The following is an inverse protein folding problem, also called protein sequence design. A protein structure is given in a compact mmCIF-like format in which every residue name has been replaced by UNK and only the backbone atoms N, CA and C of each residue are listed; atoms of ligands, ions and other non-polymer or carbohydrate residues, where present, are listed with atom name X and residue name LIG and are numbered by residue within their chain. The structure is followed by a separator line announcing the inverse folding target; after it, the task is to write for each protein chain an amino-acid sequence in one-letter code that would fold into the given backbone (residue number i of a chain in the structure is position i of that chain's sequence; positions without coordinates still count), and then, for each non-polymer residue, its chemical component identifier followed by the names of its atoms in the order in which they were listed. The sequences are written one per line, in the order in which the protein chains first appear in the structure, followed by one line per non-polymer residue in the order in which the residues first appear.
data_IF_981873411343
#
_entry.id   IF_981873411343
#
_cell.length_a   1.000
_cell.length_b   1.000
_cell.length_c   1.000
_cell.angle_alpha   90.00
_cell.angle_beta   90.00
_cell.angle_gamma   90.00
#
_symmetry.space_group_name_H-M   'P 1'
#
loop_
_entity.id
_entity.type
_entity.pdbx_description
1 polymer ?
#
# COMPACT_ATOMS: atom_id res chain seq x y z
N UNK A 1 -2.11 -5.90 8.83
CA UNK A 1 -1.09 -6.83 9.87
C UNK A 1 -1.66 -5.74 11.20
N UNK A 2 -1.29 -6.14 12.62
CA UNK A 2 -1.33 -5.36 13.53
C UNK A 2 -0.06 -5.23 13.84
N UNK A 3 0.35 -3.87 13.24
CA UNK A 3 1.87 -4.10 13.43
C UNK A 3 2.39 -3.86 14.65
N UNK A 4 1.99 -3.25 15.77
CA UNK A 4 2.41 -3.48 16.95
C UNK A 4 2.16 -5.02 17.59
N UNK A 5 1.50 -5.89 17.06
CA UNK A 5 1.65 -7.57 17.62
C UNK A 5 2.33 -7.75 17.02
N UNK A 6 2.69 -8.14 15.37
CA UNK A 6 3.81 -8.35 14.72
C UNK A 6 5.25 -7.94 15.66
N UNK A 7 5.34 -6.54 15.77
CA UNK A 7 6.61 -6.45 16.58
C UNK A 7 6.84 -7.53 17.30
N UNK A 8 6.16 -7.32 18.53
CA UNK A 8 5.82 -7.54 19.34
C UNK A 8 6.64 -9.80 19.49
N UNK A 9 6.06 -10.22 18.19
CA UNK A 9 6.53 -11.16 17.86
C UNK A 9 7.99 -11.54 17.04
N UNK A 10 8.57 -10.93 15.88
CA UNK A 10 9.37 -10.37 15.99
C UNK A 10 10.86 -10.13 16.55
N UNK A 11 10.33 -9.58 17.96
CA UNK A 11 11.15 -9.76 18.82
C UNK A 11 11.61 -10.68 19.30
N UNK A 12 10.94 -11.85 19.17
CA UNK A 12 11.39 -13.23 20.07
C UNK A 12 12.51 -13.63 19.15
N UNK A 13 13.00 -13.51 17.83
CA UNK A 13 13.56 -13.89 17.53
C UNK A 13 15.26 -12.68 17.38
N UNK A 14 14.90 -11.68 17.22
CA UNK A 14 16.02 -9.85 17.74
C UNK A 14 17.10 -10.39 19.09
N UNK A 15 18.02 -10.07 18.69
CA UNK A 15 18.83 -10.12 19.68
C UNK A 15 18.85 -8.96 20.54
N UNK A 16 18.97 -9.01 22.15
CA UNK A 16 18.67 -8.75 23.57
C UNK A 16 19.42 -7.41 23.49
N UNK A 17 18.66 -6.01 23.51
CA UNK A 17 19.37 -5.05 23.48
C UNK A 17 18.61 -3.82 22.88
N UNK A 18 18.47 -4.10 21.69
CA UNK A 18 17.79 -2.98 20.95
C UNK A 18 17.28 -3.60 19.53
N UNK A 19 15.98 -4.09 20.08
CA UNK A 19 14.92 -4.59 18.99
C UNK A 19 14.29 -4.01 18.28
N UNK A 20 13.57 -2.97 18.07
CA UNK A 20 13.42 -2.27 17.20
C UNK A 20 14.25 -1.78 16.32
N UNK A 21 16.09 -1.82 16.09
CA UNK A 21 17.25 -1.21 15.07
C UNK A 21 17.18 -2.46 14.15
N UNK A 22 16.78 -3.83 14.87
CA UNK A 22 17.23 -4.94 14.73
C UNK A 22 17.13 -4.87 13.28
N UNK A 23 15.89 -5.20 13.41
CA UNK A 23 14.88 -5.59 11.68
C UNK A 23 15.60 -4.66 10.52
N UNK A 24 15.72 -3.33 10.85
CA UNK A 24 16.75 -2.35 10.07
C UNK A 24 17.83 -2.75 9.86
N UNK A 25 18.95 -2.91 10.88
CA UNK A 25 20.12 -3.26 10.87
C UNK A 25 20.50 -4.26 10.09
N UNK A 26 19.77 -5.72 9.95
CA UNK A 26 19.39 -7.09 9.49
C UNK A 26 19.12 -6.46 8.06
N UNK A 27 18.75 -5.24 7.20
CA UNK A 27 17.85 -5.40 5.86
C UNK A 27 16.87 -5.98 5.92
N UNK A 28 15.79 -5.71 6.76
CA UNK A 28 14.54 -6.70 6.24
C UNK A 28 13.63 -6.24 6.06
N UNK A 29 13.61 -5.83 4.52
CA UNK A 29 12.54 -5.15 3.42
C UNK A 29 11.58 -5.43 3.35
N UNK A 30 11.07 -7.11 3.96
CA UNK A 30 10.07 -7.63 3.53
C UNK A 30 9.03 -7.04 4.40
N UNK A 31 9.62 -7.07 5.84
CA UNK A 31 9.18 -6.47 7.06
C UNK A 31 8.72 -4.99 7.07
N UNK A 32 9.70 -4.42 6.87
CA UNK A 32 9.34 -2.65 6.55
C UNK A 32 8.42 -2.67 5.88
N UNK A 33 8.20 -2.88 4.38
CA UNK A 33 7.24 -3.07 3.15
C UNK A 33 5.95 -3.39 3.91
N UNK A 34 5.91 -4.50 4.34
CA UNK A 34 4.90 -4.82 4.76
C UNK A 34 3.55 -4.34 6.39
N UNK A 35 5.08 -3.70 6.61
CA UNK A 35 4.66 -2.42 7.92
C UNK A 35 4.22 -1.14 7.24
N UNK A 36 4.93 -0.55 6.55
CA UNK A 36 4.48 0.45 5.82
C UNK A 36 3.28 0.44 4.86
N UNK A 37 3.15 -0.29 4.50
CA UNK A 37 1.95 -0.53 3.44
C UNK A 37 0.67 -0.98 4.49
N UNK A 38 1.00 -1.30 6.04
CA UNK A 38 -0.38 -1.40 6.94
C UNK A 38 -0.15 -0.05 7.27
N UNK A 39 0.25 0.60 7.83
CA UNK A 39 0.45 2.38 7.98
C UNK A 39 -0.07 2.55 7.23
N UNK A 40 0.10 3.09 5.83
CA UNK A 40 -0.70 3.61 4.97
C UNK A 40 -2.01 3.60 4.39
N UNK A 41 -2.96 1.88 4.96
CA UNK A 41 -4.05 1.17 5.21
C UNK A 41 -4.54 2.06 6.54
N UNK A 42 -4.16 2.36 7.66
CA UNK A 42 -4.21 3.18 8.42
C UNK A 42 -4.51 4.77 8.68
N UNK A 43 -4.02 5.43 7.25
CA UNK A 43 -3.83 6.35 7.37
C UNK A 43 -2.45 7.56 8.34
N UNK A 44 -1.77 6.32 8.48
CA UNK A 44 -0.50 7.53 9.22
C UNK A 44 0.45 6.84 8.10
N UNK A 45 0.38 8.36 7.75
CA UNK A 45 1.41 8.75 6.62
C UNK A 45 3.11 8.66 7.17
N UNK A 46 3.25 9.17 8.71
CA UNK A 46 4.36 9.19 8.72
C UNK A 46 5.44 7.67 9.45
N UNK A 47 4.38 7.19 9.88
CA UNK A 47 5.04 5.59 9.75
C UNK A 47 5.32 5.10 8.44
N UNK A 48 4.01 5.07 7.54
CA UNK A 48 4.32 5.15 6.45
C UNK A 48 5.41 4.99 5.19
N UNK A 49 5.57 6.64 5.33
CA UNK A 49 6.80 7.11 4.67
C UNK A 49 7.89 6.50 5.02
N UNK A 50 8.60 6.65 6.49
CA UNK A 50 9.85 5.95 7.10
C UNK A 50 10.13 4.70 6.84
N UNK A 51 8.83 3.54 6.97
CA UNK A 51 8.96 2.20 6.54
C UNK A 51 9.59 2.59 5.14
N UNK A 52 9.05 2.78 4.06
CA UNK A 52 9.26 3.37 2.54
C UNK A 52 10.82 3.58 2.10
N UNK A 53 11.14 4.75 3.30
CA UNK A 53 12.22 5.48 3.39
C UNK A 53 13.41 4.17 4.02
N UNK A 54 13.21 3.52 4.80
CA UNK A 54 14.02 2.44 5.55
C UNK A 54 14.53 1.84 4.94
N UNK A 55 13.63 1.25 3.34
CA UNK A 55 14.20 0.91 1.83
C UNK A 55 14.86 1.41 1.10
N UNK A 56 14.70 2.38 1.17
CA UNK A 56 15.06 3.05 0.09
C UNK A 56 16.89 3.54 0.86
N UNK A 57 17.06 3.56 1.91
CA UNK A 57 18.10 3.79 2.61
C UNK A 57 18.77 2.01 2.46
N UNK A 58 18.36 1.17 2.48
CA UNK A 58 19.48 -0.14 2.27
C UNK A 58 19.80 -0.56 0.56
N UNK A 59 18.92 0.52 0.13
CA UNK A 59 19.52 0.51 -1.30
C UNK A 59 20.74 1.56 -1.99
N UNK A 60 20.58 2.71 -1.41
CA UNK A 60 21.54 4.02 -1.31
C UNK A 60 23.19 3.01 -0.33
N UNK A 61 22.97 2.22 0.32
CA UNK A 61 24.30 1.46 1.79
C UNK A 61 24.76 0.68 0.31
N UNK A 62 23.66 -0.49 -0.04
CA UNK A 62 23.61 -1.51 -1.13
C UNK A 62 24.53 -0.77 -2.15
N UNK A 63 24.83 0.27 -2.78
CA UNK A 63 24.98 1.13 -3.77
C UNK A 63 26.41 1.73 -3.29
N UNK A 64 26.79 2.07 -1.93
CA UNK A 64 28.32 2.53 -1.92
C UNK A 64 29.01 1.51 -1.26
N UNK A 65 28.48 0.45 -0.74
CA UNK A 65 29.22 -1.09 -0.38
C UNK A 65 29.90 -1.37 -1.89
N UNK A 66 29.88 -1.49 -3.05
CA UNK A 66 30.25 -1.27 -4.42
C UNK A 66 31.51 -0.94 -4.40
N UNK A 67 31.67 0.11 -3.27
CA UNK A 67 33.10 1.39 -4.00
C UNK A 67 34.78 0.30 -3.46
N UNK A 68 34.67 -0.19 -2.19
CA UNK A 68 35.49 -0.77 -1.84
C UNK A 68 35.74 -2.26 -2.84
N UNK A 69 34.92 -2.90 -3.71
CA UNK A 69 35.14 -3.71 -4.40
C UNK A 69 35.87 -3.36 -5.86
N UNK A 70 35.82 -2.30 -6.08
CA UNK A 70 36.82 -1.88 -7.53
C UNK A 70 38.21 -2.14 -7.03
N UNK A 71 38.77 -1.74 -6.23
CA UNK A 71 40.25 -2.19 -5.70
C UNK A 71 39.88 -3.21 -5.27
N UNK A 72 39.35 -4.36 -4.35
CA UNK A 72 39.53 -5.63 -3.95
C UNK A 72 39.09 -6.13 -5.45
N UNK A 73 38.38 -6.08 -5.75
CA UNK A 73 38.25 -7.36 -7.16
C UNK A 73 39.51 -7.11 -7.99
N UNK A 74 40.17 -6.15 -8.25
CA UNK A 74 41.48 -5.93 -9.53
C UNK A 74 42.52 -6.34 -8.75
N UNK A 75 42.54 -6.25 -7.30
CA UNK A 75 43.62 -6.97 -6.42
C UNK A 75 43.97 -8.34 -6.45
N UNK A 76 43.11 -9.08 -6.14
CA UNK A 76 42.21 -10.27 -6.03
C UNK A 76 41.83 -11.03 -7.50
N UNK A 77 42.21 -10.48 -8.22
CA UNK A 77 41.91 -10.81 -10.10
C UNK A 77 40.32 -11.90 -10.09
N UNK A 78 39.52 -11.46 -9.09
CA UNK A 78 38.32 -11.47 -9.50
C UNK A 78 37.62 -11.31 -10.45
N UNK A 79 37.58 -10.92 -11.36
CA UNK A 79 37.12 -10.21 -13.01
C UNK A 79 36.01 -10.29 -13.30
N UNK A 80 35.78 -11.82 -13.05
CA UNK A 80 33.91 -11.81 -13.69
C UNK A 80 33.16 -11.71 -12.68
N UNK A 81 33.82 -12.35 -11.42
CA UNK A 81 32.61 -11.51 -10.06
C UNK A 81 32.30 -9.82 -10.15
N UNK A 82 33.51 -9.18 -10.51
CA UNK A 82 33.63 -8.00 -10.60
C UNK A 82 32.91 -7.22 -11.75
N UNK A 83 32.33 -7.89 -12.61
CA UNK A 83 31.95 -7.49 -13.91
C UNK A 83 29.79 -7.45 -13.53
N UNK A 84 30.14 -9.14 -12.78
CA UNK A 84 28.36 -9.02 -12.45
C UNK A 84 28.44 -8.40 -11.49
N UNK A 85 28.85 -8.10 -10.36
CA UNK A 85 28.53 -6.97 -9.45
C UNK A 85 27.83 -5.71 -9.95
N UNK A 86 29.07 -5.45 -11.04
CA UNK A 86 28.48 -4.21 -11.87
C UNK A 86 27.15 -4.09 -12.57
N UNK A 87 27.18 -5.04 -13.05
CA UNK A 87 25.79 -5.65 -14.15
C UNK A 87 24.75 -5.81 -13.12
N UNK A 88 24.85 -5.73 -11.49
CA UNK A 88 23.87 -6.30 -10.60
C UNK A 88 23.51 -4.68 -10.29
N UNK A 89 24.24 -3.53 -9.56
CA UNK A 89 24.03 -2.58 -9.42
C UNK A 89 23.44 -1.59 -10.06
N UNK A 90 23.84 -1.93 -11.77
CA UNK A 90 23.15 -1.33 -12.94
C UNK A 90 21.74 -1.54 -12.82
N UNK A 91 21.47 -2.47 -12.45
CA UNK A 91 19.83 -3.23 -11.77
C UNK A 91 19.26 -3.02 -10.87
N UNK A 92 19.85 -2.46 -10.07
CA UNK A 92 19.57 -2.93 -8.28
C UNK A 92 17.96 -2.58 -7.84
N UNK A 93 18.47 -0.76 -8.40
CA UNK A 93 16.59 0.10 -8.16
C UNK A 93 15.28 -0.94 -9.45
N UNK A 94 15.82 -2.13 -10.08
CA UNK A 94 14.77 -2.29 -10.91
C UNK A 94 13.90 -3.86 -9.89
N UNK A 95 14.68 -4.07 -8.90
CA UNK A 95 14.28 -4.65 -7.68
C UNK A 95 12.84 -4.75 -7.39
N UNK A 96 11.95 -5.74 -7.34
CA UNK A 96 10.48 -5.60 -6.78
C UNK A 96 10.44 -4.91 -5.20
N UNK A 97 11.65 -5.01 -4.38
CA UNK A 97 11.41 -4.36 -3.44
C UNK A 97 11.70 -2.70 -2.81
N UNK A 98 12.51 -2.27 -3.89
CA UNK A 98 12.49 -0.95 -4.38
C UNK A 98 11.29 -0.68 -5.03
N UNK A 99 11.05 -0.87 -6.03
CA UNK A 99 9.66 -0.28 -6.74
C UNK A 99 8.49 -0.42 -6.24
N UNK A 100 8.43 -1.13 -5.31
CA UNK A 100 7.00 -1.20 -4.04
C UNK A 100 7.23 -0.50 -3.13
N UNK A 101 8.69 0.39 -2.35
CA UNK A 101 8.65 1.15 -1.54
C UNK A 101 8.70 2.58 -2.00
N UNK A 102 9.42 2.94 -3.36
CA UNK A 102 8.97 4.29 -4.52
C UNK A 102 7.79 4.36 -4.95
N UNK A 103 6.50 3.22 -5.29
CA UNK A 103 5.32 3.15 -5.24
C UNK A 103 4.58 3.45 -4.15
N UNK A 104 5.75 3.39 -3.03
CA UNK A 104 4.57 3.19 -1.59
C UNK A 104 4.76 4.65 -1.03
N UNK A 105 6.14 5.25 -1.20
CA UNK A 105 6.39 6.84 -0.91
C UNK A 105 5.66 7.53 -2.03
N UNK A 106 5.61 7.29 -3.26
CA UNK A 106 5.01 8.43 -4.30
C UNK A 106 3.18 8.64 -3.49
N UNK A 107 2.62 6.97 -3.56
CA UNK A 107 1.57 7.47 -2.45
C UNK A 107 1.41 7.99 -1.58
N UNK A 108 2.42 7.78 -0.48
CA UNK A 108 2.12 8.91 0.75
C UNK A 108 2.35 10.37 0.36
N UNK A 109 3.26 10.97 -0.72
CA UNK A 109 3.61 12.06 -1.10
C UNK A 109 2.23 12.49 -1.59
N UNK A 110 1.35 11.89 -2.78
CA UNK A 110 0.11 12.02 -3.41
C UNK A 110 -0.41 12.58 -2.35
N UNK A 111 -0.90 11.76 -1.32
CA UNK A 111 -2.36 11.76 -0.17
C UNK A 111 -1.71 13.02 0.67
N UNK A 112 -0.38 13.01 1.05
CA UNK A 112 0.01 14.43 1.90
C UNK A 112 -0.31 15.71 1.16
N UNK A 113 0.16 16.19 -0.56
CA UNK A 113 -0.33 16.65 -1.04
C UNK A 113 -1.99 16.93 -1.43
N UNK A 114 -2.52 16.30 -1.86
CA UNK A 114 -4.24 16.19 -1.26
C UNK A 114 -5.00 16.53 0.08
N UNK A 115 -4.43 15.64 0.56
CA UNK A 115 -4.80 16.03 1.89
C UNK A 115 -3.37 16.64 3.10
N UNK A 116 -3.54 18.12 2.98
CA UNK A 116 -2.40 18.80 3.39
C UNK A 116 -2.94 18.25 5.03
N UNK A 117 -1.97 18.33 5.89
CA UNK A 117 -1.71 17.88 7.46
C UNK A 117 -2.00 19.49 7.70
N UNK A 118 -3.22 19.52 8.35
CA UNK A 118 -3.70 20.79 9.04
C UNK A 118 -2.71 21.33 9.79
N UNK A 119 -2.40 22.81 9.65
CA UNK A 119 -1.18 23.30 9.36
C UNK A 119 -0.98 23.13 11.46
N UNK A 120 -0.01 23.45 11.74
CA UNK A 120 0.05 23.66 13.48
C UNK A 120 -0.52 24.97 13.49
N UNK A 121 -0.55 26.01 12.94
CA UNK A 121 -1.69 27.24 13.47
C UNK A 121 -3.05 26.92 13.05
N UNK A 122 -3.66 25.59 12.19
CA UNK A 122 -5.20 26.04 12.33
C UNK A 122 -4.92 24.77 13.08
N UNK A 123 -4.42 24.02 13.97
CA UNK A 123 -4.61 22.98 15.27
C UNK A 123 -4.51 23.72 15.94
N UNK A 124 -3.69 25.02 16.16
CA UNK A 124 -3.88 26.11 17.11
C UNK A 124 -5.40 26.77 17.28
N UNK A 125 -5.74 27.15 16.04
CA UNK A 125 -6.86 28.20 15.96
C UNK A 125 -8.03 27.28 16.10
N UNK A 126 -8.35 25.49 16.02
CA UNK A 126 -9.12 24.66 16.38
C UNK A 126 -9.44 25.03 18.11
N UNK A 127 -8.00 24.20 18.43
CA UNK A 127 -7.82 24.55 19.70
C UNK A 127 -8.20 25.95 20.64
N UNK A 128 -7.88 26.85 19.71
CA UNK A 128 -8.13 28.41 20.30
C UNK A 128 -9.77 28.70 20.09
N UNK A 129 -10.64 27.89 19.83
CA UNK A 129 -11.94 27.86 19.32
C UNK A 129 -12.63 27.13 21.05
N UNK A 130 -11.99 25.95 21.39
CA UNK A 130 -12.55 25.38 22.34
C UNK A 130 -13.30 25.92 23.77
N UNK A 131 -13.92 24.88 24.68
CA UNK A 131 -13.73 25.75 25.73
C UNK A 131 -12.73 25.88 26.74
N UNK A 132 -12.47 26.86 27.60
CA UNK A 132 -11.32 26.75 28.29
C UNK A 132 -10.88 25.68 29.03
N UNK A 133 -11.86 25.63 29.87
CA UNK A 133 -11.44 23.73 30.41
C UNK A 133 -10.97 22.70 29.56
N UNK A 134 -11.71 21.94 28.30
CA UNK A 134 -11.39 21.43 27.40
C UNK A 134 -9.80 21.67 26.88
N UNK A 135 -9.28 22.69 26.68
CA UNK A 135 -8.25 23.14 26.32
C UNK A 135 -7.23 23.07 27.27
N UNK A 136 -7.21 23.34 28.44
CA UNK A 136 -6.36 22.92 29.98
C UNK A 136 -6.07 21.27 29.63
N UNK A 137 -7.43 20.77 29.64
CA UNK A 137 -7.44 18.95 29.34
C UNK A 137 -7.02 18.20 28.31
N UNK A 138 -7.00 18.77 27.11
CA UNK A 138 -6.07 18.56 25.93
C UNK A 138 -4.48 19.02 26.17
N UNK A 139 -4.40 20.65 26.16
CA UNK A 139 -2.91 21.02 26.71
C UNK A 139 -2.24 19.87 27.55
N UNK A 140 -2.89 19.61 28.28
CA UNK A 140 -2.30 18.41 29.46
C UNK A 140 -2.24 16.73 29.82
N UNK A 141 -2.91 16.47 28.46
CA UNK A 141 -2.84 15.30 28.03
C UNK A 141 -1.95 15.25 26.80
N UNK A 142 -1.84 16.34 25.78
CA UNK A 142 -0.89 16.23 25.26
C UNK A 142 0.71 16.68 25.83
N UNK A 143 1.06 17.49 26.60
CA UNK A 143 1.92 17.76 27.43
C UNK A 143 2.36 16.49 28.16
N UNK A 144 1.45 15.64 28.74
CA UNK A 144 1.63 14.45 29.69
C UNK A 144 1.75 13.50 28.70
N UNK A 145 1.75 13.03 27.56
CA UNK A 145 1.83 11.85 26.10
C UNK A 145 3.48 12.69 26.51
N UNK A 146 3.93 13.43 25.82
CA UNK A 146 5.06 14.57 25.11
C UNK A 146 5.86 14.09 26.53
N UNK A 147 6.14 14.26 27.90
CA UNK A 147 6.65 13.98 28.90
C UNK A 147 6.76 12.95 29.34
N UNK A 148 5.57 11.81 28.69
CA UNK A 148 6.29 10.69 28.41
C UNK A 148 7.09 9.70 27.93
N UNK A 149 7.08 10.15 26.58
CA UNK A 149 7.58 9.99 25.42
C UNK A 149 8.88 10.52 25.93
N UNK A 150 9.07 11.80 25.63
CA UNK A 150 10.56 11.97 26.67
C UNK A 150 10.99 11.30 28.03
N UNK A 151 10.38 11.14 28.63
CA UNK A 151 11.04 10.53 30.01
C UNK A 151 11.27 8.85 29.64
N UNK A 152 10.67 8.18 28.19
CA UNK A 152 10.69 7.13 27.65
C UNK A 152 11.69 7.00 27.11
N UNK A 153 12.04 8.16 26.28
CA UNK A 153 13.56 8.25 26.03
C UNK A 153 14.92 8.51 26.88
N UNK A 154 14.41 9.18 27.80
CA UNK A 154 15.74 9.45 28.77
C UNK A 154 15.84 7.73 29.78
N UNK A 155 14.92 7.54 30.07
CA UNK A 155 15.16 6.06 30.70
C UNK A 155 15.65 5.70 29.36
N UNK A 156 15.57 5.59 28.73
CA UNK A 156 16.46 4.82 27.67
C UNK A 156 17.98 5.29 27.59
N UNK A 157 17.89 6.38 27.43
CA UNK A 157 19.63 6.75 27.38
C UNK A 157 20.18 6.48 28.96
N UNK A 158 19.57 6.23 30.34
CA UNK A 158 20.02 6.13 31.57
C UNK A 158 20.27 4.44 31.26
N UNK A 159 18.93 3.76 30.69
CA UNK A 159 19.49 2.06 30.72
C UNK A 159 20.79 1.85 30.02
N UNK A 160 21.16 2.09 28.42
CA UNK A 160 21.99 2.17 27.66
C UNK A 160 23.71 2.95 28.48
N UNK A 161 23.62 3.81 29.04
CA UNK A 161 24.66 4.27 29.23
C UNK A 161 24.67 3.32 30.99
N UNK A 162 24.04 2.93 31.50
CA UNK A 162 24.43 2.33 33.06
C UNK A 162 25.19 0.71 32.23
N UNK A 163 24.20 0.31 31.07
CA UNK A 163 24.72 -1.25 30.52
C UNK A 163 26.22 -0.81 29.53
N UNK A 164 26.25 0.51 29.93
CA UNK A 164 28.02 0.71 28.97
C UNK A 164 29.35 0.25 30.24
N UNK A 165 29.09 0.88 31.53
CA UNK A 165 29.67 0.35 32.50
C UNK A 165 30.45 -0.74 33.18
N UNK A 166 29.54 -1.81 32.77
CA UNK A 166 30.07 -2.81 32.97
C UNK A 166 31.02 -4.13 32.52
N UNK A 167 30.87 -3.60 30.91
CA UNK A 167 31.83 -4.82 30.33
C UNK A 167 33.69 -4.06 29.92
N UNK A 168 34.00 -4.19 31.31
CA UNK A 168 35.81 -3.38 30.84
C UNK A 168 36.74 -4.72 29.99
N UNK A 169 36.66 -5.13 28.62
CA UNK A 169 37.39 -4.87 27.73
C UNK A 169 36.98 -4.63 26.32
N UNK A 170 37.48 -4.25 25.38
CA UNK A 170 38.64 -4.27 24.15
C UNK A 170 37.58 -4.18 23.11
N UNK A 171 36.23 -2.93 22.39
CA UNK A 171 36.43 -2.13 21.41
C UNK A 171 35.27 -0.90 21.24
N UNK A 172 35.71 0.12 20.99
CA UNK A 172 34.79 1.25 20.80
C UNK A 172 33.37 1.08 19.86
N UNK A 173 32.27 0.58 20.56
CA UNK A 173 31.31 0.15 19.51
C UNK A 173 30.99 1.99 19.34
N UNK A 174 30.73 2.26 18.46
CA UNK A 174 29.64 3.68 17.66
C UNK A 174 28.63 3.81 18.35
N UNK A 175 28.64 4.58 19.02
CA UNK A 175 26.92 5.22 19.96
C UNK A 175 26.25 5.44 18.51
N UNK A 176 25.23 4.73 18.60
CA UNK A 176 24.27 4.33 16.80
C UNK A 176 23.62 5.83 16.77
N UNK A 177 23.64 6.14 15.46
CA UNK A 177 22.50 7.39 15.63
C UNK A 177 20.98 6.89 15.91
N UNK A 178 20.80 7.67 17.28
CA UNK A 178 19.32 7.23 17.54
C UNK A 178 18.29 7.94 16.82
N UNK A 179 17.13 7.52 16.74
CA UNK A 179 16.46 7.58 15.63
C UNK A 179 15.72 9.10 16.23
N UNK A 180 16.01 10.16 15.50
CA UNK A 180 15.24 11.44 15.85
C UNK A 180 13.83 11.43 15.34
N UNK A 181 13.19 10.77 14.71
CA UNK A 181 12.10 10.70 14.55
C UNK A 181 11.08 9.28 14.61
N UNK A 182 10.42 9.24 15.85
CA UNK A 182 10.06 8.02 15.84
C UNK A 182 8.81 7.44 14.83
N UNK A 183 8.10 8.81 14.65
CA UNK A 183 7.10 8.49 14.02
C UNK A 183 6.79 9.46 12.75
N UNK A 184 7.96 9.98 12.32
CA UNK A 184 7.28 10.37 10.93
C UNK A 184 7.06 12.20 11.12
N UNK A 185 7.32 12.36 11.88
CA UNK A 185 6.47 13.85 11.78
C UNK A 185 7.22 15.07 11.30
N UNK A 186 8.71 14.75 11.18
CA UNK A 186 8.96 15.47 10.13
C UNK A 186 9.07 15.41 8.65
N UNK A 187 9.22 13.84 8.52
CA UNK A 187 8.71 13.43 7.22
C UNK A 187 7.50 14.07 6.45
N UNK A 188 6.23 14.33 7.45
CA UNK A 188 4.90 15.29 6.77
C UNK A 188 5.04 16.42 6.42
N UNK A 189 5.75 17.03 7.39
CA UNK A 189 6.28 18.64 6.87
C UNK A 189 7.04 19.17 6.28
N UNK A 190 7.30 18.65 4.98
CA UNK A 190 7.76 18.55 3.53
C UNK A 190 7.20 19.82 3.26
N UNK A 191 7.99 20.70 2.50
CA UNK A 191 7.41 21.90 1.81
C UNK A 191 7.14 21.51 0.59
N UNK A 192 7.37 21.11 -0.16
CA UNK A 192 7.05 20.27 -1.76
C UNK A 192 6.61 18.76 -1.69
N UNK A 193 5.86 17.96 -1.26
CA UNK A 193 5.53 16.86 -1.58
C UNK A 193 5.78 16.12 -2.73
N UNK A 194 5.50 17.01 -3.82
CA UNK A 194 5.27 16.66 -5.40
C UNK A 194 6.80 16.44 -5.69
N UNK A 195 7.51 17.47 -5.47
CA UNK A 195 9.22 17.47 -5.80
C UNK A 195 9.96 16.12 -5.64
N UNK A 196 9.16 15.81 -3.96
CA UNK A 196 9.97 14.55 -3.35
C UNK A 196 9.58 13.24 -3.80
N UNK A 197 8.07 12.77 -4.46
CA UNK A 197 7.41 12.06 -5.08
C UNK A 197 8.30 12.51 -6.71
N UNK A 198 8.60 13.12 -7.51
CA UNK A 198 8.93 13.29 -8.31
C UNK A 198 10.42 12.66 -8.70
N UNK A 199 10.97 12.44 -7.52
CA UNK A 199 12.71 12.13 -7.50
C UNK A 199 12.83 10.39 -7.20
N UNK A 200 11.79 9.99 -7.06
CA UNK A 200 10.98 8.70 -6.66
C UNK A 200 10.81 7.99 -8.02
N UNK A 201 9.81 8.47 -8.67
CA UNK A 201 8.94 8.57 -9.87
C UNK A 201 10.70 8.55 -11.07
N UNK A 202 11.28 9.40 -10.89
CA UNK A 202 12.55 8.93 -12.00
C UNK A 202 13.29 8.16 -11.81
N UNK A 203 13.80 7.26 -10.60
CA UNK A 203 14.32 5.96 -10.61
C UNK A 203 13.28 5.11 -10.94
N UNK A 204 11.80 5.24 -11.15
CA UNK A 204 11.36 4.08 -11.19
C UNK A 204 10.77 4.34 -12.83
N UNK A 205 10.48 5.33 -13.58
CA UNK A 205 10.57 5.72 -14.62
C UNK A 205 12.14 4.84 -15.62
N UNK A 206 13.53 5.17 -15.22
CA UNK A 206 14.56 4.79 -15.16
C UNK A 206 15.21 3.31 -14.90
N UNK A 207 14.52 2.76 -14.67
CA UNK A 207 14.80 1.23 -13.82
C UNK A 207 13.48 0.08 -14.09
N UNK A 208 12.45 0.97 -14.04
CA UNK A 208 10.91 -0.10 -14.36
C UNK A 208 10.15 0.75 -15.39
N UNK A 209 10.53 0.63 -16.36
CA UNK A 209 9.63 1.69 -17.83
C UNK A 209 8.21 0.70 -18.12
N UNK A 210 8.61 -0.59 -17.88
CA UNK A 210 7.95 -1.82 -18.42
C UNK A 210 6.53 -2.15 -17.45
N UNK A 211 6.50 -1.27 -15.93
CA UNK A 211 5.40 -1.91 -14.99
C UNK A 211 4.26 -0.56 -15.29
N UNK A 212 2.84 -0.84 -15.47
CA UNK A 212 2.12 -0.15 -15.54
C UNK A 212 1.95 0.80 -14.20
N UNK A 213 2.19 0.23 -13.26
CA UNK A 213 2.17 0.70 -12.01
C UNK A 213 3.06 2.46 -11.80
N UNK A 214 4.01 2.06 -12.48
CA UNK A 214 4.96 3.45 -12.83
C UNK A 214 4.21 4.58 -14.12
N UNK A 215 3.60 4.00 -14.90
CA UNK A 215 3.23 5.05 -15.62
C UNK A 215 2.04 5.57 -14.85
N UNK A 216 0.74 4.64 -13.97
CA UNK A 216 -0.06 5.57 -13.36
C UNK A 216 0.28 6.26 -12.45
N UNK A 217 1.62 6.12 -12.23
CA UNK A 217 1.87 7.01 -10.74
C UNK A 217 2.63 8.44 -11.31
N UNK A 218 3.04 8.11 -12.48
CA UNK A 218 3.47 9.21 -13.27
C UNK A 218 2.22 9.75 -13.98
N UNK A 219 1.40 9.37 -14.17
CA UNK A 219 -0.09 10.33 -14.81
C UNK A 219 -0.51 10.53 -13.64
N UNK A 220 -1.05 10.29 -12.45
CA UNK A 220 -1.28 10.81 -11.32
C UNK A 220 -0.27 11.99 -10.66
N UNK A 221 0.54 11.72 -10.83
CA UNK A 221 1.76 12.97 -10.08
C UNK A 221 1.75 14.54 -11.25
N UNK A 222 1.76 13.91 -12.86
CA UNK A 222 1.67 14.94 -13.35
C UNK A 222 0.48 15.83 -13.96
N UNK A 223 -0.63 15.07 -13.64
CA UNK A 223 -1.71 15.54 -13.19
C UNK A 223 -2.10 16.80 -11.90
N UNK A 224 -1.13 16.14 -10.89
CA UNK A 224 -1.01 17.30 -9.88
C UNK A 224 -0.05 18.31 -10.32
N UNK A 225 0.81 18.17 -10.60
CA UNK A 225 1.55 19.02 -10.84
C UNK A 225 1.30 20.28 -12.07
N UNK A 226 0.11 20.01 -12.96
CA UNK A 226 -0.27 20.78 -14.15
C UNK A 226 0.45 20.39 -15.07
N UNK A 227 1.10 19.29 -15.70
CA UNK A 227 2.64 19.01 -16.41
C UNK A 227 1.32 17.90 -17.27
N UNK A 228 0.78 18.68 -18.22
CA UNK A 228 -0.03 18.44 -18.97
C UNK A 228 0.69 17.06 -20.37
N UNK A 229 1.61 17.72 -20.89
CA UNK A 229 2.58 16.80 -21.94
C UNK A 229 3.01 15.40 -20.83
N UNK A 230 3.33 15.78 -19.90
CA UNK A 230 3.79 14.68 -19.28
C UNK A 230 2.85 13.53 -18.63
N UNK A 231 1.87 14.10 -18.60
CA UNK A 231 0.31 13.26 -17.97
C UNK A 231 0.01 12.57 -19.72
N UNK A 232 -0.30 13.23 -20.67
CA UNK A 232 -0.33 12.32 -22.16
C UNK A 232 0.90 11.47 -22.39
N UNK A 233 2.24 11.55 -21.79
CA UNK A 233 3.07 10.80 -22.25
C UNK A 233 2.64 9.80 -21.32
N UNK A 234 2.61 9.53 -20.25
CA UNK A 234 2.29 8.42 -19.26
C UNK A 234 0.88 7.54 -19.84
N UNK A 235 0.20 8.66 -20.20
CA UNK A 235 -1.25 7.66 -20.73
C UNK A 235 -0.18 7.53 -21.87
N UNK A 236 0.09 7.82 -23.12
CA UNK A 236 0.69 6.87 -24.63
C UNK A 236 1.72 5.76 -23.75
N UNK A 237 2.17 5.60 -22.93
CA UNK A 237 3.07 4.70 -22.09
C UNK A 237 2.03 3.84 -21.62
N UNK A 238 0.94 3.74 -20.61
CA UNK A 238 0.27 2.99 -20.84
C UNK A 238 -0.69 1.84 -22.21
N UNK A 239 -0.80 3.09 -22.95
CA UNK A 239 -1.66 2.12 -23.70
C UNK A 239 -0.93 1.54 -24.63
N UNK A 240 0.77 1.70 -24.37
CA UNK A 240 1.70 0.67 -25.73
C UNK A 240 1.80 -0.35 -24.65
N UNK A 241 1.83 -0.38 -23.09
CA UNK A 241 2.06 -1.41 -22.32
C UNK A 241 0.68 -2.70 -22.21
N UNK A 242 -0.05 -2.12 -22.01
CA UNK A 242 -1.87 -2.95 -22.32
C UNK A 242 -3.00 -1.61 -22.36
N UNK A 243 -3.27 -1.79 -23.50
CA UNK A 243 -4.79 -0.99 -24.27
C UNK A 243 -5.50 -1.32 -23.49
N UNK A 244 -5.73 -2.57 -23.36
CA UNK A 244 -7.09 -2.88 -22.10
C UNK A 244 -7.15 -3.30 -20.73
N UNK A 245 -6.13 -2.51 -20.37
CA UNK A 245 -6.26 -2.28 -18.79
C UNK A 245 -7.35 -1.85 -18.25
N UNK A 246 -8.15 -1.49 -17.19
CA UNK A 246 -9.32 -0.71 -16.82
C UNK A 246 -8.50 0.77 -16.20
N UNK A 247 -7.41 0.44 -15.74
CA UNK A 247 -6.35 1.58 -15.40
C UNK A 247 -5.88 2.81 -16.48
N UNK A 248 -5.31 1.95 -17.59
CA UNK A 248 -5.08 2.57 -18.89
C UNK A 248 -6.34 3.16 -19.40
N UNK A 249 -7.94 2.90 -19.30
CA UNK A 249 -8.78 3.54 -19.91
C UNK A 249 -9.14 4.66 -18.70
N UNK A 250 -8.95 4.51 -18.07
CA UNK A 250 -9.12 5.52 -16.29
C UNK A 250 -8.36 6.64 -17.00
N UNK A 251 -7.18 6.86 -16.97
CA UNK A 251 -6.06 7.10 -17.20
C UNK A 251 -6.53 8.21 -18.45
N UNK A 252 -6.52 7.29 -19.32
CA UNK A 252 -6.87 8.09 -21.05
C UNK A 252 -8.43 9.12 -20.86
N UNK A 253 -9.36 8.86 -20.08
CA UNK A 253 -10.78 9.60 -20.14
C UNK A 253 -10.65 10.33 -19.60
N UNK A 254 -9.96 10.39 -17.94
CA UNK A 254 -9.50 11.17 -16.84
C UNK A 254 -8.91 12.37 -17.89
N UNK A 255 -7.85 11.89 -18.74
CA UNK A 255 -7.43 13.24 -18.91
C UNK A 255 -7.92 13.77 -20.11
N UNK A 256 -8.83 13.32 -21.40
CA UNK A 256 -9.07 14.07 -22.31
C UNK A 256 -10.31 14.79 -21.55
N UNK A 257 -11.09 14.23 -20.91
CA UNK A 257 -12.58 15.10 -19.75
C UNK A 257 -11.44 15.66 -19.36
N UNK A 258 -10.75 15.97 -18.36
CA UNK A 258 -9.72 17.38 -17.35
C UNK A 258 -9.76 18.47 -18.59
N UNK A 259 -8.41 18.25 -19.83
CA UNK A 259 -8.12 18.78 -20.71
C UNK A 259 -9.22 19.60 -21.72
N UNK A 260 -10.72 18.67 -21.86
CA UNK A 260 -12.03 19.40 -22.67
C UNK A 260 -12.14 20.25 -21.41
N UNK A 261 -11.81 19.65 -20.67
CA UNK A 261 -12.66 21.15 -19.36
C UNK A 261 -11.60 22.35 -18.90
N UNK A 262 -10.94 22.57 -19.19
CA UNK A 262 -9.38 23.37 -19.24
C UNK A 262 -10.49 24.79 -20.40
N UNK A 263 -10.21 26.52 -19.75
CA UNK A 263 -10.28 27.06 -20.89
C UNK A 263 -9.79 27.15 -21.96
N UNK A 264 -10.08 27.96 -22.79
CA UNK A 264 -9.23 27.70 -24.23
C UNK A 264 -7.66 27.94 -24.28
N UNK A 265 -7.04 27.76 -24.82
CA UNK A 265 -5.45 28.11 -24.63
C UNK A 265 -5.35 29.84 -24.76
N UNK A 266 -4.73 30.22 -23.58
CA UNK A 266 -4.80 32.34 -23.38
C UNK A 266 -3.45 32.16 -23.88
N UNK A 267 -1.95 31.50 -23.47
CA UNK A 267 -0.77 31.58 -23.19
C UNK A 267 -0.18 30.85 -25.11
N UNK A 268 0.60 31.34 -25.65
CA UNK A 268 1.32 30.98 -26.73
C UNK A 268 1.80 29.66 -26.14
N UNK A 269 2.55 29.35 -24.93
CA UNK A 269 2.96 27.70 -24.44
C UNK A 269 1.90 26.56 -24.40
N UNK A 270 0.40 27.05 -24.27
CA UNK A 270 -0.84 26.39 -23.46
C UNK A 270 -1.34 26.32 -25.73
N UNK A 271 -1.20 26.70 -26.17
CA UNK A 271 -1.59 26.76 -27.60
C UNK A 271 -0.12 25.59 -28.25
N UNK A 272 0.68 25.95 -27.92
CA UNK A 272 1.36 25.00 -28.45
C UNK A 272 1.09 23.71 -28.05
N UNK A 273 1.12 23.64 -26.74
CA UNK A 273 0.47 21.89 -26.21
C UNK A 273 -0.98 21.48 -26.57
N UNK A 274 -2.08 22.42 -26.53
CA UNK A 274 -2.84 22.27 -27.55
C UNK A 274 -2.78 21.11 -29.01
N UNK A 275 -2.12 22.41 -29.55
CA UNK A 275 -1.46 21.46 -31.19
C UNK A 275 -0.35 20.59 -31.02
N UNK A 276 0.11 20.24 -30.16
CA UNK A 276 0.36 18.85 -29.78
C UNK A 276 -0.39 17.28 -29.88
N UNK A 277 -1.26 17.86 -28.72
CA UNK A 277 -2.43 17.30 -28.58
C UNK A 277 -3.48 16.98 -29.71
N UNK A 278 -3.71 18.34 -30.67
CA UNK A 278 -4.54 17.25 -31.46
C UNK A 278 -4.07 17.05 -32.54
N UNK A 279 -2.88 16.92 -32.97
CA UNK A 279 -1.79 16.27 -33.82
C UNK A 279 -1.56 14.89 -33.37
N UNK A 280 -1.94 14.44 -32.20
CA UNK A 280 -1.21 13.02 -31.88
C UNK A 280 -2.32 12.63 -30.89
N UNK A 281 -4.01 13.48 -31.16
CA UNK A 281 -4.80 12.76 -30.81
C UNK A 281 -5.75 11.65 -32.18
N UNK A 282 -5.60 11.87 -33.27
CA UNK A 282 -6.13 10.75 -34.25
C UNK A 282 -5.19 9.66 -34.02
N UNK A 283 -4.11 9.79 -33.98
CA UNK A 283 -2.96 8.60 -33.77
C UNK A 283 -3.35 7.17 -33.23
N UNK A 284 -4.11 7.90 -31.77
CA UNK A 284 -4.77 6.82 -30.77
C UNK A 284 -5.89 6.35 -30.95
N UNK A 285 -5.76 4.83 -31.69
CA UNK A 285 -6.61 3.66 -31.92
C UNK A 285 -8.15 4.08 -31.44
N UNK A 286 -7.83 4.13 -30.27
CA UNK A 286 -9.21 4.72 -29.13
C UNK A 286 -9.75 5.62 -29.53
N UNK A 287 -9.35 6.66 -30.18
CA UNK A 287 -10.44 7.63 -30.00
C UNK A 287 -10.04 8.43 -31.50
N UNK A 288 -10.03 7.30 -32.60
CA UNK A 288 -10.30 7.78 -33.26
C UNK A 288 -11.78 8.46 -34.44
N UNK A 289 -11.63 9.87 -33.62
CA UNK A 289 -12.76 10.24 -34.53
C UNK A 289 -14.34 10.04 -33.87
N UNK A 290 -13.64 9.24 -32.27
CA UNK A 290 -14.95 8.99 -31.68
C UNK A 290 -15.26 9.80 -30.16
N UNK A 291 -16.09 10.45 -29.62
CA UNK A 291 -16.22 11.07 -28.38
C UNK A 291 -16.29 9.92 -27.50
N UNK A 292 -15.84 10.50 -26.31
CA UNK A 292 -15.51 10.25 -25.06
C UNK A 292 -16.46 8.77 -24.70
N UNK A 293 -17.76 9.28 -24.85
CA UNK A 293 -18.59 8.44 -23.82
C UNK A 293 -19.11 7.38 -25.36
N UNK A 294 -18.58 7.41 -26.59
CA UNK A 294 -18.44 6.07 -27.46
C UNK A 294 -17.63 4.77 -27.63
N UNK A 295 -16.18 5.78 -26.62
CA UNK A 295 -15.25 4.92 -26.22
C UNK A 295 -15.47 4.29 -25.34
N UNK A 296 -16.01 5.05 -24.15
CA UNK A 296 -16.30 4.47 -23.22
C UNK A 296 -17.25 3.22 -23.36
N UNK A 297 -17.93 3.14 -24.49
CA UNK A 297 -19.56 2.29 -24.51
C UNK A 297 -18.90 1.59 -25.25
N UNK A 298 -17.78 1.59 -26.18
CA UNK A 298 -16.91 0.70 -26.89
C UNK A 298 -16.15 -0.53 -26.25
N UNK A 299 -15.50 0.20 -24.82
CA UNK A 299 -14.87 -0.39 -23.73
C UNK A 299 -15.48 -0.91 -22.99
N UNK A 300 -16.82 -1.30 -22.55
CA UNK A 300 -17.75 -1.85 -21.99
C UNK A 300 -17.87 -2.60 -22.66
N UNK A 301 -18.50 -3.05 -23.74
CA UNK A 301 -19.27 -3.90 -24.91
C UNK A 301 -18.05 -4.62 -25.27
N UNK A 302 -16.77 -4.34 -25.31
CA UNK A 302 -15.86 -5.53 -25.34
C UNK A 302 -15.30 -6.26 -24.49
N UNK A 303 -15.96 -5.59 -22.94
CA UNK A 303 -14.97 -6.33 -21.55
C UNK A 303 -15.99 -6.24 -20.26
N UNK A 304 -17.42 -6.71 -20.96
CA UNK A 304 -18.49 -6.86 -20.38
C UNK A 304 -18.63 -8.08 -19.19
N UNK A 305 -17.54 -8.86 -19.08
CA UNK A 305 -17.94 -9.77 -18.30
C UNK A 305 -17.12 -9.95 -16.79
N UNK A 306 -15.89 -8.57 -17.49
CA UNK A 306 -15.15 -8.52 -16.17
C UNK A 306 -15.22 -7.55 -15.26
N UNK A 307 -15.11 -8.00 -13.78
CA UNK A 307 -15.70 -6.58 -13.09
C UNK A 307 -15.11 -5.54 -12.62
N UNK A 308 -13.58 -5.72 -13.22
CA UNK A 308 -12.49 -4.19 -12.82
C UNK A 308 -12.68 -3.48 -14.00
N UNK A 309 -13.23 -4.04 -15.57
CA UNK A 309 -13.34 -3.47 -16.68
C UNK A 309 -14.70 -2.85 -16.36
N UNK A 310 -16.13 -3.39 -16.21
CA UNK A 310 -17.04 -2.66 -15.62
C UNK A 310 -17.08 -1.44 -14.33
N UNK A 311 -16.24 -1.75 -13.17
CA UNK A 311 -16.27 -0.98 -12.55
C UNK A 311 -15.25 0.73 -13.26
N UNK A 312 -14.18 0.17 -13.92
CA UNK A 312 -13.82 1.50 -14.60
C UNK A 312 -14.86 1.97 -15.42
N UNK A 313 -15.80 1.43 -16.68
CA UNK A 313 -16.44 2.19 -17.37
C UNK A 313 -17.65 2.80 -16.92
N UNK A 314 -17.76 2.22 -15.90
CA UNK A 314 -18.68 3.21 -14.74
C UNK A 314 -18.61 3.90 -14.02
N UNK A 315 -17.65 4.13 -13.56
CA UNK A 315 -16.91 5.27 -12.97
C UNK A 315 -16.51 6.29 -13.95
N UNK A 316 -16.10 5.84 -15.26
CA UNK A 316 -15.89 6.86 -16.72
C UNK A 316 -16.95 7.18 -17.26
N UNK A 317 -17.91 6.21 -17.07
CA UNK A 317 -19.58 6.98 -17.63
C UNK A 317 -19.91 7.97 -16.33
N UNK A 318 -20.31 7.90 -15.03
CA UNK A 318 -20.45 8.72 -13.98
C UNK A 318 -19.71 10.39 -14.32
N UNK A 319 -18.17 10.44 -14.44
CA UNK A 319 -17.62 11.38 -14.71
C UNK A 319 -17.83 12.07 -16.15
N UNK A 320 -18.04 11.45 -17.21
CA UNK A 320 -18.34 11.99 -18.13
C UNK A 320 -19.60 12.56 -18.77
N UNK A 321 -20.74 11.30 -17.90
CA UNK A 321 -22.38 11.89 -17.81
C UNK A 321 -22.64 12.09 -16.32
N UNK A 322 -23.11 12.73 -15.19
CA UNK A 322 -23.42 12.72 -14.07
C UNK A 322 -24.24 12.50 -13.51
N UNK A 323 -25.10 12.80 -14.71
CA UNK A 323 -27.25 12.52 -14.37
C UNK A 323 -27.38 11.18 -14.83
N UNK A 324 -26.08 10.24 -15.13
CA UNK A 324 -25.90 8.75 -15.15
C UNK A 324 -26.09 7.79 -14.39
N UNK A 325 -25.77 8.42 -13.13
CA UNK A 325 -24.98 7.81 -11.97
C UNK A 325 -26.02 6.53 -11.47
N UNK A 326 -27.27 6.67 -11.55
CA UNK A 326 -27.63 5.21 -11.45
C UNK A 326 -27.60 4.13 -12.50
N UNK A 327 -27.58 4.53 -13.56
CA UNK A 327 -26.85 3.53 -15.00
C UNK A 327 -25.71 2.52 -14.78
N UNK A 328 -24.91 3.95 -14.44
CA UNK A 328 -23.15 3.14 -13.87
C UNK A 328 -23.42 2.63 -12.54
N UNK A 329 -24.13 2.82 -11.89
CA UNK A 329 -24.26 1.78 -10.30
C UNK A 329 -24.91 0.74 -10.87
N UNK A 330 -25.87 0.66 -11.94
CA UNK A 330 -26.68 -0.72 -11.94
C UNK A 330 -25.43 -1.76 -13.48
N UNK A 331 -24.43 -0.94 -13.90
CA UNK A 331 -23.70 -1.89 -14.42
C UNK A 331 -22.70 -2.41 -13.98
N UNK A 332 -22.44 -1.75 -12.49
CA UNK A 332 -21.57 -2.81 -11.41
C UNK A 332 -22.67 -4.10 -10.25
N UNK A 333 -23.48 -3.23 -10.01
CA UNK A 333 -24.57 -4.66 -9.43
C UNK A 333 -25.21 -5.43 -10.40
N UNK A 334 -24.87 -5.41 -11.94
CA UNK A 334 -25.58 -6.65 -12.91
C UNK A 334 -24.26 -7.37 -13.03
N UNK A 335 -23.05 -7.26 -12.11
CA UNK A 335 -21.70 -7.96 -12.92
C UNK A 335 -22.16 -9.42 -12.06
N UNK A 336 -22.07 -10.44 -12.81
CA UNK A 336 -22.43 -11.71 -12.27
C UNK A 336 -20.71 -12.22 -11.84
N UNK A 337 -20.46 -13.27 -10.75
CA UNK A 337 -19.46 -14.35 -10.42
C UNK A 337 -19.42 -15.15 -11.26
N UNK A 338 -19.06 -15.32 -12.34
CA UNK A 338 -19.26 -16.39 -12.93
C UNK A 338 -18.17 -17.80 -12.80
N UNK A 339 -18.92 -18.63 -12.34
CA UNK A 339 -17.91 -19.62 -11.92
C UNK A 339 -16.69 -19.85 -13.18
N UNK A 340 -15.85 -20.15 -12.75
CA UNK A 340 -14.85 -20.56 -14.15
C UNK A 340 -14.77 -22.34 -14.42
N UNK A 341 -15.35 -22.79 -15.49
CA UNK A 341 -14.83 -24.17 -15.59
C UNK A 341 -13.60 -24.93 -15.87
N UNK A 342 -13.03 -24.06 -15.41
CA UNK A 342 -11.22 -24.53 -15.47
C UNK A 342 -10.90 -25.79 -14.53
N UNK A 343 -9.94 -26.87 -14.71
CA UNK A 343 -9.56 -28.19 -13.85
C UNK A 343 -8.92 -27.37 -13.19
N UNK A 344 -9.30 -26.51 -11.84
CA UNK A 344 -8.34 -26.87 -10.84
C UNK A 344 -8.66 -28.26 -9.55
N UNK A 345 -7.75 -28.16 -9.08
CA UNK A 345 -7.69 -29.30 -7.58
C UNK A 345 -8.66 -29.33 -6.27
N UNK A 346 -8.71 -27.58 -6.30
CA UNK A 346 -9.73 -27.03 -5.16
C UNK A 346 -11.10 -26.86 -5.54
N UNK A 347 -11.89 -27.15 -7.18
CA UNK A 347 -13.31 -27.11 -6.60
C UNK A 347 -13.37 -26.13 -7.76
N UNK A 348 -14.73 -25.61 -8.15
CA UNK A 348 -15.07 -24.59 -9.29
C UNK A 348 -14.88 -23.28 -8.29
N UNK A 349 -13.66 -22.43 -8.98
CA UNK A 349 -13.08 -21.18 -8.89
C UNK A 349 -13.98 -20.25 -9.06
N UNK A 350 -14.71 -19.30 -8.24
CA UNK A 350 -15.60 -17.96 -8.37
C UNK A 350 -14.43 -16.91 -8.97
N UNK A 351 -14.49 -16.04 -10.45
CA UNK A 351 -13.37 -15.11 -10.92
C UNK A 351 -13.23 -13.94 -10.37
N UNK A 352 -13.85 -13.74 -9.40
CA UNK A 352 -13.51 -12.42 -8.64
C UNK A 352 -12.74 -12.72 -7.38
N UNK A 353 -11.93 -11.61 -7.48
CA UNK A 353 -10.76 -11.80 -6.38
C UNK A 353 -11.62 -10.85 -5.47
N UNK A 354 -10.92 -11.43 -4.02
CA UNK A 354 -11.41 -10.46 -2.77
C UNK A 354 -11.17 -8.94 -3.16
N UNK A 355 -10.16 -8.85 -3.19
CA UNK A 355 -9.35 -7.28 -3.65
C UNK A 355 -9.87 -6.42 -4.74
N UNK A 356 -10.25 -6.91 -5.66
CA UNK A 356 -11.53 -6.86 -6.53
C UNK A 356 -12.31 -6.15 -6.22
N UNK A 357 -13.35 -6.95 -4.99
CA UNK A 357 -14.32 -6.45 -4.80
C UNK A 357 -13.94 -5.38 -3.46
N UNK A 358 -13.00 -5.46 -2.83
CA UNK A 358 -12.96 -4.38 -1.92
C UNK A 358 -13.08 -2.97 -2.58
N UNK A 359 -11.91 -2.92 -3.61
CA UNK A 359 -11.56 -1.57 -4.49
C UNK A 359 -13.25 -1.40 -5.11
N UNK A 360 -14.22 -2.28 -5.32
CA UNK A 360 -15.60 -1.50 -5.61
C UNK A 360 -16.13 -1.00 -4.68
N UNK A 361 -16.21 -1.74 -3.90
CA UNK A 361 -16.45 -1.35 -2.73
C UNK A 361 -15.98 0.31 -2.05
N UNK A 362 -14.76 0.20 -1.66
CA UNK A 362 -14.25 1.98 -2.34
C UNK A 362 -15.23 2.87 -3.05
N UNK A 363 -14.94 2.57 -4.17
CA UNK A 363 -15.37 3.18 -5.23
C UNK A 363 -17.09 3.47 -5.07
N UNK A 364 -17.60 2.67 -4.42
CA UNK A 364 -19.54 3.01 -4.52
C UNK A 364 -19.34 3.91 -3.28
N UNK A 365 -18.58 3.74 -2.38
CA UNK A 365 -18.15 4.73 -1.08
C UNK A 365 -17.92 5.98 -1.32
N UNK A 366 -16.92 5.84 -2.09
CA UNK A 366 -15.48 7.28 -2.03
C UNK A 366 -16.16 8.18 -3.52
N UNK A 367 -16.39 7.94 -4.90
CA UNK A 367 -17.01 8.26 -5.89
C UNK A 367 -18.15 8.44 -6.21
N UNK A 368 -18.77 7.43 -5.81
CA UNK A 368 -20.31 7.47 -6.26
C UNK A 368 -21.35 7.77 -5.31
N UNK A 369 -20.31 7.47 -3.83
CA UNK A 369 -20.98 8.58 -2.42
C UNK A 369 -22.19 7.63 -2.34
N UNK A 370 -22.84 6.66 -2.33
CA UNK A 370 -24.15 5.87 -2.26
C UNK A 370 -23.92 4.65 -1.26
N UNK A 371 -24.27 4.96 0.28
CA UNK A 371 -23.54 4.38 1.08
C UNK A 371 -25.06 2.96 1.03
N UNK A 372 -26.05 3.46 0.47
CA UNK A 372 -27.15 2.03 0.32
C UNK A 372 -26.80 1.02 -0.37
N UNK A 373 -26.15 1.72 -1.72
CA UNK A 373 -25.48 0.75 -3.21
C UNK A 373 -24.12 0.14 -2.18
N UNK A 374 -23.21 0.77 -2.00
CA UNK A 374 -22.45 0.36 -1.05
C UNK A 374 -22.59 -1.01 0.15
N UNK A 375 -23.52 -0.90 1.00
CA UNK A 375 -24.01 -1.67 1.97
C UNK A 375 -24.13 -2.78 1.31
N UNK A 376 -25.47 -2.71 -0.01
CA UNK A 376 -25.77 -4.24 -0.42
C UNK A 376 -25.18 -4.92 -1.36
N UNK A 377 -23.69 -4.12 -1.87
CA UNK A 377 -22.46 -4.57 -2.70
C UNK A 377 -21.73 -5.47 -0.92
N UNK A 378 -21.59 -4.58 -0.35
CA UNK A 378 -21.20 -5.36 0.87
C UNK A 378 -21.31 -7.00 0.96
N UNK A 379 -23.06 -6.68 1.65
CA UNK A 379 -23.84 -7.96 2.06
C UNK A 379 -23.72 -9.08 0.47
N UNK A 380 -23.56 -8.23 -1.19
CA UNK A 380 -23.39 -9.93 -1.62
C UNK A 380 -22.36 -10.04 -1.51
N UNK A 381 -21.32 -9.39 -1.38
CA UNK A 381 -19.83 -9.91 -1.44
C UNK A 381 -19.75 -10.80 -0.20
N UNK A 382 -20.62 -10.86 1.51
CA UNK A 382 -20.31 -11.55 2.25
C UNK A 382 -20.32 -12.81 1.61
N UNK A 383 -21.55 -12.92 1.11
CA UNK A 383 -22.17 -14.55 0.20
C UNK A 383 -20.76 -14.74 0.22
N UNK A 384 -19.81 -14.33 -1.11
CA UNK A 384 -19.21 -14.64 -1.62
C UNK A 384 -17.80 -15.19 -0.93
N UNK A 385 -17.56 -14.13 -0.50
CA UNK A 385 -16.14 -14.58 0.70
C UNK A 385 -16.83 -14.50 1.97
N UNK A 386 -17.35 -16.01 2.83
CA UNK A 386 -17.67 -16.24 4.10
C UNK A 386 -16.59 -16.02 5.14
N UNK A 387 -15.66 -15.98 4.80
CA UNK A 387 -14.48 -15.61 5.90
C UNK A 387 -13.93 -14.57 6.12
N UNK A 388 -14.38 -13.23 5.58
CA UNK A 388 -13.73 -12.04 5.13
C UNK A 388 -14.36 -11.06 6.53
N UNK A 389 -13.29 -10.50 6.84
CA UNK A 389 -13.08 -9.63 7.98
C UNK A 389 -14.05 -8.05 7.65
N UNK A 390 -13.98 -7.82 5.96
CA UNK A 390 -13.93 -6.67 5.39
C UNK A 390 -15.21 -6.68 4.95
N UNK A 391 -15.75 -7.88 4.55
CA UNK A 391 -17.57 -8.13 4.34
C UNK A 391 -18.28 -7.86 5.31
N UNK A 392 -18.06 -8.48 6.68
CA UNK A 392 -18.47 -9.26 7.89
C UNK A 392 -19.00 -10.83 7.41
N UNK A 393 -18.18 -11.78 6.75
CA UNK A 393 -18.75 -13.35 6.34
C UNK A 393 -19.50 -13.69 7.48
N UNK A 394 -20.29 -14.73 7.30
CA UNK A 394 -20.98 -15.36 8.07
C UNK A 394 -20.09 -16.69 9.02
N UNK A 395 -19.07 -17.06 8.53
CA UNK A 395 -17.82 -17.67 8.95
C UNK A 395 -16.43 -16.39 9.57
N UNK A 396 -16.58 -15.34 9.37
CA UNK A 396 -15.41 -14.38 9.69
C UNK A 396 -15.58 -14.90 11.30
N UNK A 397 -14.33 -14.19 11.85
CA UNK A 397 -14.01 -13.92 13.54
C UNK A 397 -14.83 -13.22 13.69
N UNK A 398 -15.03 -12.04 13.35
CA UNK A 398 -16.06 -10.85 13.84
C UNK A 398 -17.66 -11.17 14.05
N UNK A 399 -17.95 -12.41 12.94
CA UNK A 399 -19.04 -12.47 13.20
C UNK A 399 -19.57 -13.63 14.30
N UNK A 400 -18.47 -14.52 14.87
CA UNK A 400 -18.29 -15.66 15.51
C UNK A 400 -18.08 -14.68 17.13
N UNK A 401 -17.29 -13.63 17.40
CA UNK A 401 -17.68 -13.04 18.64
C UNK A 401 -18.67 -12.00 18.95
N UNK A 402 -19.81 -11.98 17.75
CA UNK A 402 -20.92 -11.20 18.32
C UNK A 402 -21.58 -12.57 18.54
N UNK A 403 -21.53 -13.14 17.88
CA UNK A 403 -22.32 -14.83 18.45
C UNK A 403 -22.37 -15.05 19.88
N UNK A 404 -21.21 -15.12 20.22
CA UNK A 404 -20.67 -15.09 21.90
C UNK A 404 -20.96 -14.34 22.43
N UNK A 405 -21.31 -12.97 22.35
CA UNK A 405 -21.23 -12.15 23.43
C UNK A 405 -22.73 -11.61 22.87
N UNK A 406 -23.68 -12.37 21.93
CA UNK A 406 -25.13 -12.50 22.41
C UNK A 406 -25.52 -13.53 23.49
N UNK A 407 -24.43 -14.29 23.98
CA UNK A 407 -25.46 -15.38 24.16
C UNK A 407 -24.61 -15.26 26.12
N UNK A 408 -23.43 -15.00 26.70
CA UNK A 408 -23.58 -14.77 27.75
C UNK A 408 -22.58 -13.51 28.16
N UNK A 409 -23.65 -12.75 29.49
CA UNK A 409 -23.26 -12.30 29.92
C UNK A 409 -22.48 -12.60 30.86
N UNK A 410 -21.38 -12.28 31.31
CA UNK A 410 -20.43 -13.35 32.46
C UNK A 410 -20.47 -12.62 34.21
N UNK A 411 -20.59 -14.16 34.63
CA UNK A 411 -20.88 -13.52 35.97
C UNK A 411 -19.58 -13.51 36.67
N UNK A 412 -19.67 -12.70 37.88
CA UNK A 412 -18.66 -11.87 38.47
C UNK A 412 -18.27 -13.33 39.28
N UNK A 413 -16.42 -13.28 39.37
CA UNK A 413 -15.84 -13.87 40.42
C UNK A 413 -15.07 -15.34 39.56
N UNK A 414 -14.12 -15.84 39.46
CA UNK A 414 -13.48 -16.95 38.33
C UNK A 414 -13.05 -17.54 40.04
N UNK A 415 -13.41 -19.04 40.05
CA UNK A 415 -12.40 -20.12 40.32
C UNK A 415 -12.51 -21.38 39.14
N UNK A 416 -11.43 -22.27 39.26
CA UNK A 416 -11.22 -22.97 38.19
C UNK A 416 -11.59 -24.33 38.84
N UNK A 417 -12.46 -25.55 38.01
CA UNK A 417 -13.07 -26.55 38.60
C UNK A 417 -13.13 -27.22 37.50
N UNK A 418 -11.95 -28.22 37.33
CA UNK A 418 -11.96 -30.16 36.60
C UNK A 418 -12.69 -30.85 37.63
N UNK A 419 -13.21 -32.13 37.65
CA UNK A 419 -12.95 -33.11 36.14
C UNK A 419 -14.41 -34.15 36.00
N UNK A 420 -14.39 -34.59 35.06
CA UNK A 420 -15.02 -35.80 34.57
C UNK A 420 -16.83 -36.01 35.00
N UNK A 421 -17.21 -36.46 33.84
CA UNK A 421 -18.40 -37.44 33.32
C UNK A 421 -17.80 -37.71 31.76
N UNK A 422 -18.08 -38.84 31.84
CA UNK A 422 -18.04 -39.64 30.29
C UNK A 422 -19.23 -39.80 29.94
N UNK A 423 -19.47 -40.26 28.40
CA UNK A 423 -20.34 -40.64 27.62
C UNK A 423 -21.98 -40.67 27.67
N UNK A 424 -22.65 -40.01 26.30
CA UNK A 424 -22.33 -40.72 24.56
C UNK A 424 -23.66 -40.33 23.84
N UNK A 425 -23.49 -40.24 22.60
CA UNK A 425 -22.64 -40.93 21.99
C UNK A 425 -23.00 -40.66 20.39
N UNK A 426 -22.52 -40.51 19.49
CA UNK A 426 -22.01 -40.53 18.04
C UNK A 426 -22.61 -39.13 17.34
N UNK A 427 -21.84 -38.87 16.10
CA UNK A 427 -21.50 -39.81 14.98
C UNK A 427 -20.50 -38.95 14.41
N UNK A 428 -19.62 -39.66 13.33
CA UNK A 428 -18.70 -39.42 13.03
C UNK A 428 -18.49 -38.47 12.39
N UNK A 429 -17.19 -37.51 11.82
CA UNK A 429 -16.72 -36.64 10.78
C UNK A 429 -15.22 -36.31 10.90
N UNK A 430 -14.40 -36.76 9.61
CA UNK A 430 -13.26 -36.73 9.78
C UNK A 430 -12.21 -36.23 9.97
N UNK A 431 -11.07 -35.92 10.67
CA UNK A 431 -9.96 -35.20 11.17
C UNK A 431 -9.00 -35.52 10.37
N UNK A 432 -8.90 -35.39 8.90
CA UNK A 432 -7.80 -35.79 7.66
C UNK A 432 -6.18 -34.86 7.96
N UNK A 433 -5.26 -35.61 8.66
CA UNK A 433 -4.39 -34.71 8.99
C UNK A 433 -3.32 -36.02 9.47
N UNK A 434 -2.47 -36.87 8.61
CA UNK A 434 -2.07 -37.70 8.44
C UNK A 434 -0.59 -37.25 8.79
N UNK A 435 -0.14 -36.82 10.04
CA UNK A 435 1.39 -36.86 10.33
C UNK A 435 2.55 -37.48 10.00
N UNK A 436 2.66 -37.20 9.13
CA UNK A 436 4.00 -38.04 8.53
C UNK A 436 5.55 -37.59 9.23
N UNK A 437 5.58 -38.22 10.45
CA UNK A 437 7.10 -38.39 10.79
C UNK A 437 8.07 -38.88 9.99
N UNK A 438 9.16 -38.31 9.23
CA UNK A 438 9.85 -38.58 8.41
C UNK A 438 11.67 -38.63 9.04
N UNK A 439 11.28 -39.83 9.87
CA UNK A 439 12.06 -40.65 10.16
C UNK A 439 13.21 -40.94 9.55
N UNK A 440 14.10 -40.88 8.09
CA UNK A 440 15.31 -41.14 7.59
C UNK A 440 16.05 -40.28 7.05
N UNK A 441 17.47 -39.61 7.38
CA UNK A 441 18.48 -39.26 6.99
C UNK A 441 19.29 -39.91 7.33
N UNK A 442 19.79 -41.46 6.41
CA UNK A 442 20.89 -42.51 6.77
C UNK A 442 21.14 -43.01 5.36
N UNK A 443 20.99 -42.02 4.12
CA UNK A 443 21.24 -42.57 2.46
C UNK A 443 21.36 -41.74 1.79
N UNK A 444 22.57 -41.12 1.49
CA UNK A 444 23.23 -40.88 0.15
C UNK A 444 24.03 -39.80 0.40
N UNK A 445 25.23 -40.64 -0.48
CA UNK A 445 26.94 -40.32 0.11
C UNK A 445 27.32 -39.76 -1.12
N UNK A 446 28.15 -38.52 -1.11
CA UNK A 446 29.12 -37.90 -2.20
C UNK A 446 29.59 -38.77 -3.88
N UNK A 447 28.90 -38.62 -4.55
CA UNK A 447 29.93 -38.32 -5.75
C UNK A 447 29.58 -37.42 -6.90
#
# INVERSE_FOLDING_TARGET
MKVGLAEKTAVLFTKDGDQHNNLHDMQCMWYELASGESYYRQGDLGRALKNFLAVEKHYADMTEDQFDFHSYCLRKMTLRAYVSMLKFQDRLHAHEYFHKAAAGAIRCYMKLHDSPTKSSKEENDEISKLPPAQRKKLRQKQKKAEARAKREAEEKQEDETASSNSSKSGKKQHARPVDLDPHGEKLIQIEDPLAEATKYLKLLQNNSSDSLETHILSFELSMRKQKVLLAFQAVKQLIKLDEDNPDSHRCLIKFFHKINSLPGPVTDSEKLIWNVLEAERPDMRQLHGKSLVEVNRSFLEKHNASLMHRAAGAEMMYLLEPNKKMEAINLIEDSTNITSSGHSLLGPVKTWQIQDCIDVHKLLETVFGDQNVANRWKARCAEYFPYSTYFEGIKSAISTYAIDHSLESPPENGIASNPHLKSKDGEQGSLNGTLHIVDDLSSLSIR
#
